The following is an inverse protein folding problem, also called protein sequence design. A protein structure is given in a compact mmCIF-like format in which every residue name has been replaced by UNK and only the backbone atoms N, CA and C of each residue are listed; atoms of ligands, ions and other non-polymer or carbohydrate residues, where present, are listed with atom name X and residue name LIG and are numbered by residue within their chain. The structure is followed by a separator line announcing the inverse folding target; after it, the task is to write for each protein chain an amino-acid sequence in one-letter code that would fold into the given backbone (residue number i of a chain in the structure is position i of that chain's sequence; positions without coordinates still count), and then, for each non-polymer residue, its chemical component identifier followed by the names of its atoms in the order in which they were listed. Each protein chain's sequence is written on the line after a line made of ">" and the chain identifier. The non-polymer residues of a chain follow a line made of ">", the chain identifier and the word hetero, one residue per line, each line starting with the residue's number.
data_IF_529313885272
#
_entry.id   IF_529313885272
#
_cell.length_a   1.000
_cell.length_b   1.000
_cell.length_c   1.000
_cell.angle_alpha   90.00
_cell.angle_beta   90.00
_cell.angle_gamma   90.00
#
_symmetry.space_group_name_H-M   'P 1'
#
loop_
_entity.id
_entity.type
_entity.pdbx_description
1 polymer ?
#
# COMPACT_ATOMS: atom_id res chain seq x y z
N UNK A 1 8.37 -6.15 12.16
CA UNK A 1 8.19 -6.87 10.60
C UNK A 1 7.07 -8.09 10.51
N UNK A 2 7.34 -9.08 11.47
CA UNK A 2 6.11 -10.24 11.41
C UNK A 2 4.63 -9.84 10.73
N UNK A 3 3.97 -8.63 11.30
CA UNK A 3 3.02 -8.22 11.20
C UNK A 3 3.07 -7.64 9.51
N UNK A 4 4.18 -6.35 9.62
CA UNK A 4 4.63 -5.96 8.37
C UNK A 4 4.27 -6.70 6.79
N UNK A 5 4.93 -7.98 7.07
CA UNK A 5 5.13 -9.08 6.31
C UNK A 5 3.69 -9.93 5.97
N UNK A 6 2.81 -10.28 7.32
CA UNK A 6 1.13 -10.17 7.11
C UNK A 6 0.63 -9.51 6.28
N UNK A 7 0.85 -8.42 6.55
CA UNK A 7 -0.25 -7.42 5.53
C UNK A 7 0.17 -7.50 4.45
N UNK A 8 1.38 -7.48 3.80
CA UNK A 8 1.82 -7.40 2.71
C UNK A 8 2.02 -8.90 1.87
N UNK A 9 1.85 -9.55 2.25
CA UNK A 9 1.33 -11.24 1.49
C UNK A 9 -0.39 -11.59 2.14
N UNK A 10 -1.07 -10.60 2.79
CA UNK A 10 -2.46 -10.82 2.66
C UNK A 10 -2.91 -10.08 1.07
N UNK A 11 -2.41 -8.77 1.21
CA UNK A 11 -2.47 -7.52 0.18
C UNK A 11 -2.11 -8.37 -1.33
N UNK A 12 -0.86 -9.05 -1.25
CA UNK A 12 -0.44 -9.65 -2.45
C UNK A 12 -1.34 -10.59 -3.20
N UNK A 13 -1.82 -11.99 -2.22
CA UNK A 13 -2.82 -12.55 -2.18
C UNK A 13 -4.51 -12.04 -2.84
N UNK A 14 -4.46 -10.83 -2.58
CA UNK A 14 -5.47 -10.28 -2.73
C UNK A 14 -5.53 -9.82 -3.78
N UNK A 15 -4.62 -9.13 -4.32
CA UNK A 15 -4.57 -8.37 -5.87
C UNK A 15 -3.96 -9.44 -7.13
N UNK A 16 -3.15 -10.29 -6.23
CA UNK A 16 -2.49 -11.60 -7.21
C UNK A 16 -1.50 -10.80 -8.08
N UNK A 17 -1.75 -10.70 -9.60
CA UNK A 17 -0.93 -10.10 -10.37
C UNK A 17 -0.84 -8.79 -10.60
N UNK A 18 -1.88 -8.04 -9.84
CA UNK A 18 -1.58 -6.43 -10.28
C UNK A 18 -0.50 -5.85 -9.04
N UNK A 19 0.09 -6.86 -8.04
CA UNK A 19 1.12 -6.72 -7.38
C UNK A 19 2.64 -6.45 -7.98
N UNK A 20 3.40 -5.13 -8.64
CA UNK A 20 4.34 -5.59 -8.93
C UNK A 20 5.49 -5.79 -8.36
N UNK A 21 5.68 -5.20 -7.11
CA UNK A 21 6.39 -5.14 -6.32
C UNK A 21 6.04 -4.77 -4.92
N UNK A 22 6.56 -5.24 -3.57
CA UNK A 22 6.36 -5.25 -2.17
C UNK A 22 8.01 -5.07 -1.63
N UNK A 23 8.40 -3.89 -0.60
CA UNK A 23 9.36 -3.34 -0.39
C UNK A 23 9.13 -3.11 1.30
N UNK A 24 9.51 -4.03 2.48
CA UNK A 24 9.19 -3.47 3.54
C UNK A 24 10.40 -2.53 4.02
N UNK A 25 11.33 -1.51 3.77
CA UNK A 25 12.38 -1.25 3.95
C UNK A 25 13.13 -1.42 5.73
N UNK A 26 12.59 -0.82 6.63
CA UNK A 26 12.29 -0.97 8.18
C UNK A 26 11.31 -0.98 8.84
N UNK A 27 11.26 -1.71 10.00
CA UNK A 27 10.10 -1.17 11.33
C UNK A 27 8.62 -0.58 10.75
N UNK A 28 7.54 -0.64 10.70
CA UNK A 28 6.19 -0.04 10.68
C UNK A 28 6.77 0.75 8.69
N UNK A 29 6.76 0.19 8.01
CA UNK A 29 7.05 1.03 6.75
C UNK A 29 6.61 -0.22 5.56
N UNK A 30 5.95 -0.26 4.78
CA UNK A 30 5.42 -0.91 3.68
C UNK A 30 5.24 -0.24 2.27
N UNK A 31 6.40 -0.44 1.66
CA UNK A 31 5.51 -0.12 -0.02
C UNK A 31 5.15 -1.18 -0.96
N UNK A 32 4.37 -0.92 -1.54
CA UNK A 32 3.62 -2.03 -2.52
C UNK A 32 3.49 -0.74 -3.97
N UNK A 33 4.06 -1.39 -4.99
CA UNK A 33 3.93 -0.88 -6.06
C UNK A 33 2.64 -1.54 -6.87
N UNK A 34 1.76 -1.02 -7.15
CA UNK A 34 0.35 -1.90 -8.11
C UNK A 34 0.29 -1.03 -9.80
N UNK A 35 -0.72 -1.68 -10.00
CA UNK A 35 -1.29 -1.61 -11.00
C UNK A 35 -2.15 -0.45 -11.46
N UNK A 36 -2.05 0.66 -12.07
CA UNK A 36 -3.41 2.11 -12.06
C UNK A 36 -4.68 1.06 -11.84
N UNK A 37 -5.09 0.06 -12.18
CA UNK A 37 -6.50 -0.37 -12.34
C UNK A 37 -6.77 -0.69 -10.95
N UNK A 38 -5.75 -1.51 -10.16
CA UNK A 38 -5.99 -2.09 -9.04
C UNK A 38 -6.05 -0.89 -7.83
N UNK A 39 -5.89 0.28 -7.64
CA UNK A 39 -6.32 1.32 -6.90
C UNK A 39 -7.10 1.07 -5.92
N UNK A 40 -8.18 1.34 -6.16
CA UNK A 40 -9.96 1.87 -5.56
C UNK A 40 -9.88 -0.30 -5.26
N UNK A 41 -9.22 -1.16 -5.73
CA UNK A 41 -9.49 -2.57 -5.16
C UNK A 41 -8.88 -2.70 -3.55
N UNK A 42 -7.38 -2.16 -4.17
CA UNK A 42 -6.54 -2.10 -2.81
C UNK A 42 -6.82 -1.62 -1.94
N UNK A 43 -7.51 -0.24 -2.31
CA UNK A 43 -7.82 1.13 -0.66
C UNK A 43 -8.93 -0.04 -0.33
N UNK A 44 -10.19 -0.26 -1.28
CA UNK A 44 -11.15 -1.02 -0.58
C UNK A 44 -11.07 -2.15 0.46
N UNK A 45 -9.67 -3.15 -0.01
CA UNK A 45 -9.08 -4.24 0.93
C UNK A 45 -8.45 -3.47 2.33
N UNK A 46 -7.72 -2.87 2.14
CA UNK A 46 -6.95 -2.07 3.19
C UNK A 46 -7.62 -1.69 4.01
N UNK A 47 -9.19 -1.01 3.56
CA UNK A 47 -10.19 -0.41 4.78
C UNK A 47 -10.81 -1.46 5.26
N UNK A 48 -11.73 -2.48 4.28
CA UNK A 48 -12.48 -2.74 5.02
C UNK A 48 -12.18 -3.86 5.65
N UNK A 49 -11.35 -4.62 5.12
CA UNK A 49 -11.07 -6.18 5.33
C UNK A 49 -9.41 -6.12 6.12
N UNK A 50 -8.97 -5.23 5.88
CA UNK A 50 -7.23 -5.07 7.03
C UNK A 50 -7.42 -3.66 8.10
N UNK A 51 -8.42 -3.11 8.12
CA UNK A 51 -7.99 -1.61 8.90
C UNK A 51 -7.77 -0.65 8.71
N UNK A 52 -6.91 -0.34 7.94
CA UNK A 52 -6.38 0.98 7.28
C UNK A 52 -7.66 2.01 7.23
N UNK A 53 -7.81 2.87 8.12
CA UNK A 53 -8.82 3.75 8.01
C UNK A 53 -8.38 5.08 8.17
N UNK A 54 -6.93 5.51 8.53
CA UNK A 54 -6.40 6.68 8.18
C UNK A 54 -5.70 6.76 6.72
N UNK A 55 -6.12 7.36 6.00
CA UNK A 55 -5.23 8.27 5.51
C UNK A 55 -4.38 9.17 5.12
N UNK A 56 -3.40 8.81 5.45
CA UNK A 56 -2.11 10.20 6.11
C UNK A 56 -2.18 11.24 5.07
N UNK A 57 -1.87 11.09 4.10
CA UNK A 57 -1.46 11.61 3.10
C UNK A 57 -1.26 11.22 1.72
N UNK A 58 -1.44 11.98 0.19
CA UNK A 58 -1.53 11.30 -0.82
C UNK A 58 -0.40 12.39 -1.83
N UNK A 59 1.09 11.82 -2.12
CA UNK A 59 1.92 13.07 -2.42
C UNK A 59 1.87 12.22 -4.57
N UNK A 60 2.28 13.28 -4.69
CA UNK A 60 2.37 13.17 -6.54
C UNK A 60 3.88 13.48 -7.03
N UNK A 61 4.62 12.16 -7.53
CA UNK A 61 5.74 12.10 -7.63
C UNK A 61 6.30 12.57 -9.64
N UNK A 62 6.70 13.47 -9.71
CA UNK A 62 6.65 13.90 -11.16
C UNK A 62 7.94 13.20 -11.84
N UNK A 63 8.15 12.35 -12.30
CA UNK A 63 8.89 11.05 -12.67
C UNK A 63 9.28 11.47 -14.38
N UNK A 64 8.79 12.56 -14.90
CA UNK A 64 8.83 13.26 -16.52
C UNK A 64 8.24 12.17 -17.24
N UNK A 65 7.95 11.27 -17.52
CA UNK A 65 7.24 10.17 -17.83
C UNK A 65 5.81 10.60 -17.78
N UNK A 66 5.42 9.78 -16.37
CA UNK A 66 4.06 10.11 -15.71
C UNK A 66 3.96 10.98 -14.42
N UNK A 67 2.96 11.16 -13.95
CA UNK A 67 2.35 11.64 -12.57
C UNK A 67 2.61 10.12 -11.80
N UNK A 68 3.57 9.63 -10.41
CA UNK A 68 3.12 8.61 -9.94
C UNK A 68 2.41 8.98 -8.44
N UNK A 69 1.35 8.50 -8.56
CA UNK A 69 0.65 8.87 -6.97
C UNK A 69 0.99 8.19 -5.45
N UNK A 70 1.28 8.39 -4.63
CA UNK A 70 1.34 7.72 -3.59
C UNK A 70 0.55 8.11 -2.82
N UNK A 71 -0.45 6.83 -2.44
CA UNK A 71 -1.18 6.97 -0.98
C UNK A 71 -0.68 6.17 0.12
N UNK A 72 -0.64 7.55 1.21
CA UNK A 72 -0.10 6.38 2.49
C UNK A 72 -1.35 6.33 3.45
N UNK A 73 -1.24 5.34 3.38
CA UNK A 73 -2.27 4.54 4.77
C UNK A 73 -1.74 4.35 6.19
N UNK A 74 -1.90 4.73 7.29
CA UNK A 74 -1.91 4.35 8.61
C UNK A 74 -2.82 3.28 9.20
N UNK A 75 -2.11 2.17 9.44
CA UNK A 75 -2.75 0.79 10.31
C UNK A 75 -2.31 1.36 11.86
N UNK A 76 -3.86 1.30 12.48
CA UNK A 76 -3.49 1.81 14.04
C UNK A 76 -2.30 2.85 14.37
N UNK A 77 -1.99 3.62 13.93
CA UNK A 77 -0.97 5.12 13.82
C UNK A 77 0.09 4.21 14.03
N UNK A 78 0.42 2.86 13.45
CA UNK A 78 1.87 1.92 14.19
C UNK A 78 2.32 1.77 12.87
N UNK A 79 1.70 1.17 11.88
CA UNK A 79 2.31 0.79 10.72
C UNK A 79 1.59 1.51 9.25
N UNK A 80 2.55 2.24 9.03
CA UNK A 80 2.38 2.94 7.16
C UNK A 80 2.88 2.15 6.42
N UNK A 81 1.71 2.30 5.18
CA UNK A 81 1.62 1.21 3.86
C UNK A 81 1.37 2.24 3.13
N UNK A 82 2.19 2.10 1.85
CA UNK A 82 2.17 3.09 0.71
C UNK A 82 2.24 2.46 -0.49
N UNK A 83 1.12 3.19 -1.08
CA UNK A 83 0.91 2.16 -2.75
C UNK A 83 0.44 3.39 -3.30
#
# INVERSE_FOLDING_TARGET
>A
MEKENEIAEKLKKHLKNSVFEVKIPRERRIFVKIGKTALKDAVKYLVHELGFTHLSTITGADTSEEIELIYHLAYKGSIELSL
#
